data_IF_864321682783
#
_entry.id   IF_864321682783
#
_cell.length_a   1.000
_cell.length_b   1.000
_cell.length_c   1.000
_cell.angle_alpha   90.00
_cell.angle_beta   90.00
_cell.angle_gamma   90.00
#
_symmetry.space_group_name_H-M   'P 1'
#
loop_
_entity.id
_entity.type
_entity.pdbx_description
1 polymer ?
#
# COMPACT_ATOMS: atom_id res chain seq x y z
N UNK A 1 25.72 -15.97 -42.39
CA UNK A 1 26.90 -16.32 -41.19
C UNK A 1 26.48 -15.05 -40.01
N UNK A 2 25.77 -15.91 -38.82
CA UNK A 2 25.25 -15.59 -37.59
C UNK A 2 26.51 -15.07 -36.55
N UNK A 3 26.77 -14.03 -36.92
CA UNK A 3 27.86 -13.16 -36.01
C UNK A 3 27.22 -13.43 -34.47
N UNK A 4 27.98 -14.28 -33.84
CA UNK A 4 27.96 -14.58 -32.60
C UNK A 4 28.48 -12.98 -31.60
N UNK A 5 27.47 -11.90 -31.47
CA UNK A 5 28.17 -11.63 -30.43
C UNK A 5 28.14 -11.62 -29.16
N UNK A 6 29.29 -11.33 -28.31
CA UNK A 6 29.52 -11.89 -27.45
C UNK A 6 28.33 -11.67 -26.35
N UNK A 7 27.98 -12.79 -25.14
CA UNK A 7 26.76 -12.66 -24.32
C UNK A 7 26.69 -11.37 -24.05
N UNK A 8 25.23 -10.82 -24.80
CA UNK A 8 24.82 -9.58 -24.40
C UNK A 8 23.98 -9.80 -23.04
N UNK A 9 23.95 -11.01 -22.41
CA UNK A 9 23.45 -11.86 -21.02
C UNK A 9 23.97 -10.87 -19.60
N UNK A 10 25.68 -10.27 -20.08
CA UNK A 10 26.21 -10.19 -19.06
C UNK A 10 25.63 -8.18 -18.52
N UNK A 11 25.47 -7.33 -19.80
CA UNK A 11 24.92 -6.21 -20.10
C UNK A 11 23.12 -5.81 -19.48
N UNK A 12 22.59 -7.20 -20.29
CA UNK A 12 21.39 -7.49 -19.92
C UNK A 12 20.93 -7.52 -17.99
N UNK A 13 21.96 -8.45 -17.34
CA UNK A 13 21.70 -8.80 -16.21
C UNK A 13 22.30 -7.38 -15.47
N UNK A 14 23.61 -6.68 -15.69
CA UNK A 14 23.85 -5.10 -15.38
C UNK A 14 22.39 -3.87 -15.11
N UNK A 15 21.70 -4.11 -16.80
CA UNK A 15 20.75 -3.45 -16.64
C UNK A 15 18.87 -3.70 -15.60
N UNK A 16 19.37 -5.06 -15.58
CA UNK A 16 18.23 -5.35 -14.77
C UNK A 16 18.96 -4.95 -13.15
N UNK A 17 20.22 -5.20 -12.57
CA UNK A 17 20.77 -4.58 -11.36
C UNK A 17 20.18 -3.40 -11.51
N UNK A 18 20.54 -2.60 -12.05
CA UNK A 18 20.45 -1.06 -12.09
C UNK A 18 18.55 -1.14 -11.86
N UNK A 19 17.81 -1.91 -12.85
CA UNK A 19 16.23 -1.21 -12.39
C UNK A 19 15.87 -1.83 -11.23
N UNK A 20 16.47 -2.69 -10.26
CA UNK A 20 16.07 -2.97 -9.36
C UNK A 20 16.78 -2.25 -7.94
N UNK A 21 17.70 -1.73 -8.24
CA UNK A 21 18.15 -0.73 -7.40
C UNK A 21 17.67 1.08 -7.89
N UNK A 22 17.54 1.19 -8.72
CA UNK A 22 16.40 2.03 -8.90
C UNK A 22 15.04 1.90 -8.30
N UNK A 23 14.94 0.69 -7.94
CA UNK A 23 13.12 0.39 -7.32
C UNK A 23 13.45 0.06 -6.40
N UNK A 24 14.56 0.51 -4.67
CA UNK A 24 14.99 0.57 -3.89
C UNK A 24 14.10 1.84 -3.68
N UNK A 25 14.32 2.61 -4.34
CA UNK A 25 13.18 4.08 -3.82
C UNK A 25 12.13 4.23 -4.15
N UNK A 26 11.17 3.42 -4.47
CA UNK A 26 10.15 2.93 -5.10
C UNK A 26 8.95 3.58 -3.89
N UNK A 27 9.27 3.57 -2.65
CA UNK A 27 8.45 4.43 -1.39
C UNK A 27 8.58 5.92 -1.53
N UNK A 28 9.77 6.72 -1.34
CA UNK A 28 10.05 7.94 -1.66
C UNK A 28 9.59 8.65 -2.95
N UNK A 29 9.92 8.28 -4.21
CA UNK A 29 9.71 8.84 -5.67
C UNK A 29 9.38 7.87 -6.58
N UNK A 30 8.16 7.18 -6.30
CA UNK A 30 7.47 6.09 -6.61
C UNK A 30 7.14 6.33 -8.30
N UNK A 31 7.02 7.64 -8.73
CA UNK A 31 6.78 8.39 -10.18
C UNK A 31 8.54 7.94 -10.92
N UNK A 32 9.48 8.45 -10.43
CA UNK A 32 10.49 8.83 -10.83
C UNK A 32 11.24 7.64 -11.06
N UNK A 33 11.49 6.30 -10.06
CA UNK A 33 12.00 5.20 -10.02
C UNK A 33 10.69 4.03 -11.23
N UNK A 34 9.66 4.46 -10.91
CA UNK A 34 8.96 3.22 -11.95
C UNK A 34 9.16 3.41 -13.35
N UNK A 35 8.95 4.97 -13.90
CA UNK A 35 9.46 5.30 -15.27
C UNK A 35 10.65 5.59 -15.75
N UNK A 36 11.71 5.55 -14.99
CA UNK A 36 13.54 5.21 -15.18
C UNK A 36 13.71 3.87 -14.88
N UNK A 37 13.09 2.86 -14.08
CA UNK A 37 13.24 1.76 -14.46
C UNK A 37 13.08 0.86 -15.42
N UNK A 38 11.68 1.60 -16.05
CA UNK A 38 10.96 1.49 -17.62
C UNK A 38 11.90 1.72 -19.16
N UNK A 39 12.24 3.16 -18.54
CA UNK A 39 13.21 3.42 -19.47
C UNK A 39 14.53 3.04 -19.25
N UNK A 40 15.27 2.17 -18.67
CA UNK A 40 16.28 1.40 -18.38
C UNK A 40 16.18 0.00 -19.38
N UNK A 41 14.79 -0.34 -18.68
CA UNK A 41 14.54 -2.11 -19.10
C UNK A 41 14.09 -1.89 -21.25
N UNK A 42 14.02 -1.08 -21.07
CA UNK A 42 13.75 -0.09 -23.01
C UNK A 42 14.95 -0.26 -23.86
N UNK A 43 16.22 -0.12 -22.76
CA UNK A 43 16.96 -0.75 -23.82
C UNK A 43 17.72 -1.82 -23.37
N UNK A 44 17.34 -2.68 -23.14
CA UNK A 44 17.71 -4.29 -23.25
C UNK A 44 18.10 -5.01 -25.05
N UNK A 45 16.81 -4.39 -26.13
CA UNK A 45 17.16 -4.93 -27.18
C UNK A 45 17.96 -4.89 -28.16
N UNK A 46 18.69 -2.97 -27.39
CA UNK A 46 20.06 -3.03 -28.26
C UNK A 46 21.14 -3.59 -27.81
N UNK A 47 20.91 -4.05 -26.66
CA UNK A 47 22.04 -4.37 -26.01
C UNK A 47 22.03 -5.98 -25.30
N UNK A 48 21.23 -6.29 -25.02
CA UNK A 48 20.48 -8.18 -25.20
C UNK A 48 20.18 -8.98 -25.89
N UNK A 49 19.67 -10.14 -25.54
CA UNK A 49 18.52 -10.92 -26.04
C UNK A 49 17.55 -10.04 -25.92
N UNK A 50 16.91 -11.11 -27.25
CA UNK A 50 15.34 -10.58 -27.65
C UNK A 50 14.38 -10.82 -26.77
N UNK A 51 13.27 -10.04 -26.25
CA UNK A 51 12.50 -10.22 -25.61
C UNK A 51 11.40 -11.16 -25.09
N UNK A 52 11.52 -12.12 -26.38
CA UNK A 52 10.97 -13.36 -26.50
C UNK A 52 11.39 -14.59 -25.70
N UNK A 53 12.61 -14.51 -25.32
CA UNK A 53 13.44 -15.04 -24.36
C UNK A 53 13.51 -14.81 -22.98
N UNK A 54 13.72 -13.64 -22.80
CA UNK A 54 14.10 -13.58 -21.32
C UNK A 54 12.78 -13.19 -20.35
N UNK A 55 12.40 -14.46 -19.58
CA UNK A 55 11.15 -13.97 -18.62
C UNK A 55 11.44 -12.55 -17.45
N UNK A 56 12.48 -12.20 -17.42
CA UNK A 56 12.89 -11.04 -15.87
C UNK A 56 12.46 -9.22 -17.00
N UNK A 57 12.17 -9.29 -17.87
CA UNK A 57 12.11 -7.72 -18.63
C UNK A 57 10.23 -7.63 -18.32
N UNK A 58 10.12 -8.92 -18.19
CA UNK A 58 8.39 -8.79 -18.09
C UNK A 58 8.10 -8.90 -16.74
N UNK A 59 8.75 -9.14 -15.51
CA UNK A 59 8.31 -9.12 -14.57
C UNK A 59 8.73 -7.84 -13.58
N UNK A 60 9.76 -7.19 -14.40
CA UNK A 60 10.15 -5.79 -13.97
C UNK A 60 9.01 -4.59 -14.29
N UNK A 61 8.76 -5.07 -16.06
CA UNK A 61 7.39 -4.29 -16.10
C UNK A 61 6.42 -4.45 -15.31
N UNK A 62 5.78 -5.91 -14.95
CA UNK A 62 4.64 -5.67 -14.22
C UNK A 62 5.03 -4.75 -12.57
N UNK A 63 6.20 -5.59 -11.87
CA UNK A 63 6.54 -4.22 -10.97
C UNK A 63 6.15 -2.75 -11.36
N UNK A 64 6.82 -2.29 -12.49
CA UNK A 64 6.64 -1.05 -12.44
C UNK A 64 5.53 -0.75 -12.18
N UNK A 65 4.68 -1.01 -12.97
CA UNK A 65 3.00 -1.19 -13.13
C UNK A 65 2.43 -0.93 -11.91
N UNK A 66 2.71 -1.99 -11.19
CA UNK A 66 2.02 -1.93 -9.65
C UNK A 66 2.20 -0.95 -9.13
N UNK A 67 4.07 -0.95 -9.00
CA UNK A 67 4.17 0.44 -8.45
C UNK A 67 4.09 1.62 -8.63
N UNK A 68 3.59 1.91 -9.73
CA UNK A 68 3.02 3.28 -9.99
C UNK A 68 1.51 3.47 -9.93
N UNK A 69 0.59 2.21 -9.67
CA UNK A 69 -0.83 2.08 -8.93
C UNK A 69 -0.60 1.76 -7.39
N UNK A 70 0.62 1.58 -6.91
CA UNK A 70 0.80 1.69 -5.24
C UNK A 70 0.57 3.09 -5.06
N UNK A 71 2.03 3.45 -4.87
CA UNK A 71 3.00 5.03 -4.74
C UNK A 71 2.31 5.85 -5.23
N UNK A 72 2.32 6.14 -6.66
CA UNK A 72 1.90 7.33 -6.94
C UNK A 72 0.26 7.78 -6.66
N UNK A 73 -0.02 8.79 -5.84
CA UNK A 73 -0.84 9.49 -5.52
C UNK A 73 -2.00 10.61 -7.06
N UNK A 74 -2.56 10.52 -7.49
CA UNK A 74 -3.58 11.29 -8.25
C UNK A 74 -3.03 10.73 -9.95
N UNK A 75 -3.88 11.63 -10.80
CA UNK A 75 -3.52 11.48 -11.94
C UNK A 75 -1.81 11.23 -13.05
N UNK A 76 -1.34 11.31 -12.10
CA UNK A 76 0.30 11.25 -12.23
C UNK A 76 0.44 9.73 -13.09
N UNK A 77 -0.10 8.93 -12.08
CA UNK A 77 -0.35 7.55 -12.34
C UNK A 77 -0.04 7.24 -13.71
N UNK A 78 -1.14 7.78 -14.06
CA UNK A 78 -1.53 7.46 -15.25
C UNK A 78 -0.65 7.89 -16.65
N UNK A 79 0.23 9.16 -15.83
CA UNK A 79 1.33 10.20 -17.15
C UNK A 79 2.50 8.80 -17.11
N UNK A 80 2.58 7.71 -16.06
CA UNK A 80 3.96 7.05 -16.01
C UNK A 80 3.54 5.69 -17.02
N UNK A 81 1.93 5.61 -16.77
CA UNK A 81 1.90 4.28 -17.53
C UNK A 81 1.71 5.06 -19.04
N UNK A 82 1.69 5.97 -19.22
CA UNK A 82 1.29 6.40 -20.85
C UNK A 82 2.75 6.98 -21.32
N UNK A 83 3.71 7.41 -20.73
CA UNK A 83 5.01 7.22 -20.65
C UNK A 83 5.77 6.22 -21.33
N UNK A 84 5.43 5.04 -20.62
CA UNK A 84 6.10 3.64 -20.62
C UNK A 84 5.38 3.01 -21.79
N UNK A 85 4.24 3.49 -22.03
CA UNK A 85 3.16 2.02 -23.54
C UNK A 85 4.22 3.31 -24.59
N UNK A 86 4.24 4.83 -24.30
CA UNK A 86 4.72 5.34 -25.82
C UNK A 86 6.17 5.02 -25.81
N UNK A 87 6.99 4.93 -24.91
CA UNK A 87 8.35 4.42 -25.39
C UNK A 87 8.17 2.45 -25.87
N UNK A 88 7.18 1.87 -25.10
CA UNK A 88 7.38 0.49 -26.04
C UNK A 88 6.32 0.86 -27.41
N UNK A 89 5.69 1.65 -27.63
CA UNK A 89 4.83 1.94 -28.87
C UNK A 89 6.51 2.54 -30.22
N UNK A 90 7.61 3.65 -29.67
CA UNK A 90 8.82 3.66 -30.07
C UNK A 90 9.26 2.98 -30.68
N UNK A 91 9.42 2.01 -29.79
CA UNK A 91 10.59 0.52 -30.13
C UNK A 91 9.72 0.15 -31.56
N UNK A 92 8.48 -0.91 -30.77
CA UNK A 92 7.75 -1.54 -31.87
C UNK A 92 7.64 -0.77 -33.02
N UNK A 93 7.49 0.50 -32.82
CA UNK A 93 7.24 1.32 -34.59
C UNK A 93 9.21 1.27 -35.56
N UNK A 94 10.06 1.37 -34.33
CA UNK A 94 11.51 1.79 -35.06
C UNK A 94 12.19 1.04 -35.10
N UNK A 95 11.90 -0.28 -34.19
CA UNK A 95 13.29 -1.19 -33.84
C UNK A 95 13.05 -2.12 -34.30
N UNK A 96 11.67 -3.09 -33.81
CA UNK A 96 11.46 -4.19 -34.26
C UNK A 96 10.80 -4.65 -35.72
N UNK A 97 11.67 -5.82 -36.68
CA UNK A 97 11.66 -5.94 -38.32
C UNK A 97 10.16 -6.97 -38.03
N UNK A 98 9.51 -7.83 -37.02
CA UNK A 98 8.81 -8.65 -36.83
C UNK A 98 7.41 -8.43 -37.45
N UNK A 99 6.53 -8.87 -37.88
CA UNK A 99 4.96 -8.64 -38.36
C UNK A 99 4.47 -8.28 -36.90
N UNK A 100 4.19 -6.80 -37.13
CA UNK A 100 3.22 -6.13 -36.23
C UNK A 100 1.78 -6.59 -36.12
N UNK A 101 1.51 -7.05 -35.08
CA UNK A 101 0.21 -7.24 -34.88
C UNK A 101 -0.60 -7.19 -33.55
N UNK A 102 -1.85 -7.17 -33.74
CA UNK A 102 -3.11 -6.68 -32.31
C UNK A 102 -2.76 -7.43 -31.25
N UNK A 103 -1.82 -8.87 -31.30
CA UNK A 103 -1.12 -9.50 -30.20
C UNK A 103 -0.27 -8.83 -29.10
N UNK A 104 0.56 -8.41 -29.42
CA UNK A 104 1.88 -7.61 -29.11
C UNK A 104 0.92 -6.31 -28.60
N UNK A 105 0.18 -5.41 -28.93
CA UNK A 105 -0.81 -4.60 -28.35
C UNK A 105 -1.19 -4.95 -26.81
N UNK A 106 -2.00 -6.16 -27.29
CA UNK A 106 -2.66 -6.77 -26.19
C UNK A 106 -1.98 -7.57 -24.70
N UNK A 107 -0.61 -7.95 -25.55
CA UNK A 107 0.45 -8.39 -24.27
C UNK A 107 0.49 -7.03 -23.88
N UNK A 108 1.11 -6.38 -24.45
CA UNK A 108 1.88 -4.85 -23.68
C UNK A 108 0.65 -4.52 -22.64
N UNK A 109 -0.71 -4.09 -23.24
CA UNK A 109 -1.57 -3.66 -22.43
C UNK A 109 -1.67 -5.02 -21.05
N UNK A 110 -1.93 -6.13 -21.32
CA UNK A 110 -2.01 -6.98 -19.85
C UNK A 110 -0.90 -6.76 -19.54
N UNK A 111 0.23 -6.60 -19.66
CA UNK A 111 1.54 -6.56 -18.41
C UNK A 111 1.14 -5.62 -17.95
N UNK A 112 0.91 -4.70 -17.98
CA UNK A 112 0.82 -2.96 -17.26
C UNK A 112 -0.03 -2.75 -16.49
N UNK A 113 -1.47 -3.08 -17.49
CA UNK A 113 -3.00 -2.46 -16.64
C UNK A 113 -3.02 -3.69 -15.77
N UNK A 114 -2.82 -4.44 -15.55
CA UNK A 114 -3.64 -5.28 -14.31
C UNK A 114 -2.99 -5.16 -13.24
N UNK A 115 -1.08 -5.13 -13.24
CA UNK A 115 -0.46 -4.83 -12.42
C UNK A 115 -0.72 -3.26 -11.54
N UNK A 116 -1.16 -2.89 -12.77
CA UNK A 116 -1.10 -1.12 -11.97
C UNK A 116 -2.93 -0.87 -11.73
N UNK A 117 -3.94 -1.47 -11.62
CA UNK A 117 -4.97 -1.78 -11.09
C UNK A 117 -4.79 -1.98 -9.55
N UNK A 118 -4.50 -3.33 -9.65
CA UNK A 118 -3.92 -4.50 -8.67
C UNK A 118 -3.43 -3.15 -7.13
N UNK A 119 -2.66 -2.86 -8.14
CA UNK A 119 -1.53 -1.45 -7.00
C UNK A 119 -2.74 -0.26 -6.50
N UNK A 120 -3.35 -0.26 -7.18
CA UNK A 120 -4.47 0.75 -7.22
C UNK A 120 -5.16 0.29 -5.99
N UNK A 121 -6.20 -1.29 -6.35
CA UNK A 121 -6.72 -1.98 -5.16
C UNK A 121 -6.26 -2.00 -3.59
N UNK A 122 -5.00 -2.69 -3.31
CA UNK A 122 -4.31 -2.72 -2.70
C UNK A 122 -4.08 -1.58 -2.11
N UNK A 123 -3.72 0.04 -2.49
CA UNK A 123 -3.42 0.92 -1.88
C UNK A 123 -5.00 1.23 -1.19
N UNK A 124 -6.03 1.26 -1.69
CA UNK A 124 -7.35 1.74 -1.16
C UNK A 124 -7.76 0.58 -0.09
N UNK A 125 -7.31 -0.69 -0.36
CA UNK A 125 -7.79 -1.40 0.83
C UNK A 125 -6.61 -1.18 2.15
N UNK A 126 -5.45 -0.34 2.27
CA UNK A 126 -4.92 0.44 3.19
C UNK A 126 -5.43 1.00 3.65
N UNK A 127 -5.94 2.15 3.27
CA UNK A 127 -6.42 3.30 3.45
C UNK A 127 -7.66 2.91 4.22
N UNK A 128 -8.65 2.32 3.29
CA UNK A 128 -10.10 1.62 4.57
C UNK A 128 -9.40 0.80 5.63
N UNK A 129 -8.48 0.23 6.12
CA UNK A 129 -8.06 -1.13 6.85
C UNK A 129 -7.64 0.26 7.84
N UNK A 130 -7.07 1.07 7.48
CA UNK A 130 -6.35 2.13 8.38
C UNK A 130 -7.46 3.27 8.77
N UNK A 131 -8.63 3.44 7.99
CA UNK A 131 -9.83 4.16 8.72
C UNK A 131 -10.80 3.51 9.90
N UNK A 132 -10.67 1.85 9.41
CA UNK A 132 -11.65 1.48 10.16
C UNK A 132 -10.81 1.00 11.61
N UNK A 133 -9.73 0.58 11.50
CA UNK A 133 -8.89 0.54 12.69
C UNK A 133 -9.01 1.96 13.31
N UNK A 134 -8.85 3.09 12.98
CA UNK A 134 -9.30 4.07 13.88
C UNK A 134 -10.59 4.19 14.14
N UNK A 135 -11.33 4.06 13.35
CA UNK A 135 -12.78 3.89 14.01
C UNK A 135 -13.13 2.85 14.70
N UNK A 136 -12.48 1.72 15.14
CA UNK A 136 -12.86 0.64 15.79
C UNK A 136 -12.48 1.21 17.40
N UNK A 137 -11.33 2.02 17.52
CA UNK A 137 -10.31 2.31 18.74
C UNK A 137 -11.01 3.59 19.08
N UNK A 138 -11.98 4.37 18.57
CA UNK A 138 -12.42 5.68 19.16
C UNK A 138 -14.08 4.96 19.17
N UNK A 139 -14.72 3.98 18.43
CA UNK A 139 -15.56 3.00 19.55
C UNK A 139 -15.18 2.14 20.83
N UNK A 140 -13.96 1.51 21.05
CA UNK A 140 -13.58 0.86 21.97
C UNK A 140 -12.97 2.19 23.17
N UNK A 141 -12.65 3.31 22.57
CA UNK A 141 -12.59 4.29 23.75
C UNK A 141 -13.65 4.92 24.59
N UNK A 142 -14.85 5.31 23.80
CA UNK A 142 -16.15 5.19 23.87
C UNK A 142 -16.54 3.97 24.96
N UNK A 143 -16.36 3.45 24.65
CA UNK A 143 -17.31 2.04 25.53
C UNK A 143 -16.46 1.91 26.98
N UNK A 144 -15.52 2.22 27.23
CA UNK A 144 -14.26 2.27 28.15
C UNK A 144 -14.85 3.52 29.28
N UNK A 145 -15.15 4.57 28.26
CA UNK A 145 -15.50 6.14 28.93
C UNK A 145 -17.07 5.78 29.14
N UNK A 146 -18.23 5.22 28.87
CA UNK A 146 -19.09 4.72 29.05
C UNK A 146 -19.55 3.96 30.55
N UNK A 147 -18.60 2.83 30.08
CA UNK A 147 -18.55 1.89 31.13
C UNK A 147 -18.05 2.48 32.54
N UNK A 148 -17.14 2.98 32.67
CA UNK A 148 -16.89 4.31 33.91
C UNK A 148 -17.63 5.12 34.53
N UNK A 149 -18.04 5.35 33.21
CA UNK A 149 -19.66 7.11 34.07
C UNK A 149 -20.13 5.19 34.42
N UNK A 150 -20.91 4.76 34.01
CA UNK A 150 -21.83 3.53 34.56
C UNK A 150 -21.24 2.85 35.78
N UNK A 151 -20.22 2.54 36.37
CA UNK A 151 -19.19 2.42 37.42
C UNK A 151 -19.84 3.57 38.88
N UNK A 152 -18.99 4.65 37.99
CA UNK A 152 -19.51 5.92 39.12
C UNK A 152 -20.41 6.22 39.17
N UNK A 153 -21.62 5.92 38.95
CA UNK A 153 -22.68 6.27 39.24
C UNK A 153 -23.30 4.50 40.03
N UNK A 154 -23.09 3.67 39.56
CA UNK A 154 -23.13 2.47 40.49
C UNK A 154 -23.25 2.63 42.01
N UNK A 155 -20.77 2.79 42.00
CA UNK A 155 -20.74 3.19 42.64
C UNK A 155 -21.16 4.53 43.87
N UNK A 156 -21.00 5.42 43.36
CA UNK A 156 -22.07 6.81 44.03
C UNK A 156 -23.26 6.54 44.73
N UNK A 157 -24.04 5.71 44.33
CA UNK A 157 -25.60 4.84 44.63
C UNK A 157 -25.06 4.16 45.59
N UNK A 158 -23.95 3.11 45.83
CA UNK A 158 -24.03 1.85 46.81
C UNK A 158 -23.20 2.86 47.92
N UNK A 159 -22.07 4.26 47.79
CA UNK A 159 -22.01 4.31 48.84
C UNK A 159 -22.83 5.80 49.64
N UNK A 160 -23.72 6.28 48.60
CA UNK A 160 -24.72 7.05 49.58
C UNK A 160 -25.69 6.37 50.08
N UNK A 161 -26.28 5.70 49.84
CA UNK A 161 -26.72 4.47 50.35
C UNK A 161 -25.89 3.82 52.12
N UNK A 162 -24.91 3.41 52.02
CA UNK A 162 -23.99 3.20 52.82
C UNK A 162 -23.93 4.06 53.68
N UNK A 163 -23.57 5.25 53.61
CA UNK A 163 -23.59 6.25 54.26
C UNK A 163 -25.25 6.82 54.97
N UNK A 164 -25.79 7.16 54.36
CA UNK A 164 -27.36 6.58 55.04
C UNK A 164 -27.66 6.53 55.88
N UNK A 165 -27.32 5.05 55.74
CA UNK A 165 -27.72 3.84 56.92
C UNK A 165 -26.42 4.26 57.90
N UNK A 166 -25.40 4.73 57.53
CA UNK A 166 -24.82 4.72 59.02
C UNK A 166 -24.96 5.83 59.42
N UNK A 167 -25.14 7.13 59.14
CA UNK A 167 -25.84 8.30 59.46
C UNK A 167 -26.91 7.85 60.65
N UNK A 168 -27.79 7.06 60.01
CA UNK A 168 -29.31 6.95 60.91
C UNK A 168 -28.80 5.84 61.69
N UNK A 169 -27.79 4.97 61.80
CA UNK A 169 -27.49 3.49 62.72
C UNK A 169 -26.93 4.81 64.24
N UNK A 170 -25.73 5.96 63.72
CA UNK A 170 -25.29 7.04 64.57
C UNK A 170 -26.37 7.60 65.33
N UNK A 171 -27.27 8.09 64.72
CA UNK A 171 -28.17 9.02 65.52
C UNK A 171 -29.06 7.98 66.45
N UNK A 172 -29.71 6.91 65.89
CA UNK A 172 -29.89 6.20 67.03
C UNK A 172 -29.22 5.67 68.04
N UNK A 173 -27.79 5.35 67.65
CA UNK A 173 -26.91 4.69 68.91
C UNK A 173 -27.08 5.97 69.66
N UNK A 174 -26.98 7.73 69.75
CA UNK A 174 -26.71 8.62 70.44
C UNK A 174 -28.13 8.79 71.15
N UNK A 175 -29.13 8.36 70.51
CA UNK A 175 -30.73 8.31 71.37
C UNK A 175 -31.03 7.22 72.61
N UNK A 176 -30.10 5.96 72.42
CA UNK A 176 -30.15 5.23 73.03
C UNK A 176 -29.01 5.57 74.00
N UNK A 177 -28.14 6.21 74.25
CA UNK A 177 -27.18 6.59 75.29
C UNK A 177 -28.04 6.69 76.50
N UNK A 178 -27.64 6.34 77.46
CA UNK A 178 -28.50 7.00 78.86
C UNK A 178 -27.79 8.46 79.19
N UNK A 179 -28.36 9.46 79.08
CA UNK A 179 -27.88 10.78 79.79
C UNK A 179 -27.86 10.39 80.87
N UNK A 180 -26.71 10.09 81.43
CA UNK A 180 -25.78 10.41 83.01
C UNK A 180 -25.85 11.70 82.92
N UNK A 181 -26.90 12.29 84.48
CA UNK A 181 -26.88 14.14 84.60
C UNK A 181 -25.50 14.33 85.34
#
# INVERSE_FOLDING_TARGET
MVALRPSGWVAAAALEVVAALILVWRRAAGLWTATLAALVLLQMPWIGPQLDQAAAPILFCAVCGYTLGRWVRSSRGLWGVAVIGAAFAVDYLLVDERQHGLGDVIFLATLILPPYVFGRVTRRLADQAEELRAAQEAVRRAAVRAERQRVARELHDVVAHSVSAMVLQADAAGELLPTDP
#
